data_IF_843145240585
#
_entry.id   IF_843145240585
#
_cell.length_a   1.000
_cell.length_b   1.000
_cell.length_c   1.000
_cell.angle_alpha   90.00
_cell.angle_beta   90.00
_cell.angle_gamma   90.00
#
_symmetry.space_group_name_H-M   'P 1'
#
loop_
_entity.id
_entity.type
_entity.pdbx_description
1 polymer ?
#
# COMPACT_ATOMS: atom_id res chain seq x y z
N UNK A 1 15.18 42.44 -46.71
CA UNK A 1 14.23 42.20 -45.26
C UNK A 1 13.88 41.21 -44.56
N UNK A 2 14.37 40.54 -43.33
CA UNK A 2 14.43 39.60 -42.21
C UNK A 2 12.88 39.68 -41.79
N UNK A 3 12.01 38.66 -41.86
CA UNK A 3 11.25 38.64 -40.21
C UNK A 3 11.26 36.91 -39.82
N UNK A 4 11.87 36.41 -39.37
CA UNK A 4 11.67 35.84 -37.94
C UNK A 4 10.62 34.83 -38.25
N UNK A 5 11.44 33.66 -37.98
CA UNK A 5 10.97 32.16 -37.62
C UNK A 5 10.67 31.91 -36.13
N UNK A 6 9.60 32.44 -35.26
CA UNK A 6 9.32 32.20 -34.40
C UNK A 6 10.14 30.63 -33.78
N UNK A 7 11.40 30.38 -33.11
CA UNK A 7 11.46 28.59 -32.49
C UNK A 7 11.08 28.83 -31.27
N UNK A 8 9.99 27.77 -31.60
CA UNK A 8 9.65 27.56 -30.07
C UNK A 8 10.39 26.81 -28.65
N UNK A 9 10.60 27.74 -27.19
CA UNK A 9 11.53 27.38 -26.65
C UNK A 9 11.81 25.76 -26.12
N UNK A 10 12.80 25.26 -26.47
CA UNK A 10 13.18 24.10 -26.30
C UNK A 10 12.56 23.64 -24.42
N UNK A 11 11.62 22.63 -24.62
CA UNK A 11 11.12 21.56 -23.19
C UNK A 11 12.99 21.70 -22.49
N UNK A 12 12.72 22.15 -21.39
CA UNK A 12 13.86 21.99 -20.49
C UNK A 12 13.15 20.62 -19.62
N UNK A 13 13.89 18.97 -20.04
CA UNK A 13 13.65 18.54 -19.28
C UNK A 13 14.45 18.79 -18.02
N UNK A 14 13.83 18.66 -16.65
CA UNK A 14 14.75 19.07 -15.46
C UNK A 14 15.52 17.67 -15.03
N UNK A 15 16.58 17.81 -14.84
CA UNK A 15 17.70 17.06 -14.65
C UNK A 15 17.13 16.25 -13.13
N UNK A 16 16.45 16.98 -12.08
CA UNK A 16 15.84 16.12 -11.30
C UNK A 16 14.93 14.88 -11.21
N UNK A 17 14.20 15.01 -11.97
CA UNK A 17 13.27 13.61 -12.67
C UNK A 17 14.30 12.49 -13.00
N UNK A 18 15.11 12.53 -14.18
CA UNK A 18 15.55 11.49 -14.71
C UNK A 18 16.46 11.15 -13.78
N UNK A 19 17.61 11.60 -12.53
CA UNK A 19 17.97 10.59 -11.34
C UNK A 19 16.66 10.14 -10.65
N UNK A 20 15.80 10.70 -10.17
CA UNK A 20 15.24 9.86 -9.70
C UNK A 20 14.05 8.38 -10.05
N UNK A 21 14.46 8.26 -11.56
CA UNK A 21 14.15 7.97 -12.29
C UNK A 21 15.05 6.24 -12.44
N UNK A 22 16.29 6.97 -12.38
CA UNK A 22 17.28 5.88 -12.26
C UNK A 22 17.92 5.45 -11.01
N UNK A 23 17.76 6.24 -9.89
CA UNK A 23 17.87 5.71 -8.80
C UNK A 23 16.59 4.66 -8.87
N UNK A 24 15.25 4.47 -9.25
CA UNK A 24 14.31 3.77 -9.25
C UNK A 24 14.86 2.54 -9.48
N UNK A 25 15.08 2.82 -10.97
CA UNK A 25 15.71 1.41 -11.51
C UNK A 25 16.51 0.53 -10.72
N UNK A 26 17.60 1.41 -10.61
CA UNK A 26 18.70 0.68 -9.36
C UNK A 26 18.53 0.38 -8.42
N UNK A 27 17.46 0.51 -7.52
CA UNK A 27 16.77 0.63 -6.08
C UNK A 27 15.52 -0.97 -6.30
N UNK A 28 15.03 -1.20 -7.82
CA UNK A 28 14.60 -2.09 -8.02
C UNK A 28 15.13 -3.67 -8.62
N UNK A 29 16.11 -2.74 -9.34
CA UNK A 29 17.13 -4.37 -9.44
C UNK A 29 18.46 -4.76 -8.43
N UNK A 30 18.30 -3.96 -7.56
CA UNK A 30 19.04 -4.35 -6.56
C UNK A 30 17.99 -5.30 -5.60
N UNK A 31 16.84 -4.84 -5.64
CA UNK A 31 15.76 -5.77 -4.57
C UNK A 31 15.60 -6.93 -5.38
N UNK A 32 15.31 -7.20 -6.50
CA UNK A 32 14.90 -8.24 -7.44
C UNK A 32 16.35 -9.00 -7.13
N UNK A 33 17.71 -8.84 -7.16
CA UNK A 33 18.75 -9.77 -6.94
C UNK A 33 18.86 -10.50 -5.23
N UNK A 34 18.07 -9.52 -4.75
CA UNK A 34 18.61 -10.51 -3.23
C UNK A 34 16.97 -11.72 -2.75
N UNK A 35 15.92 -11.41 -3.39
CA UNK A 35 14.83 -12.34 -3.32
C UNK A 35 15.53 -13.75 -4.21
N UNK A 36 16.63 -13.70 -5.49
CA UNK A 36 16.71 -15.18 -6.45
C UNK A 36 17.94 -16.01 -5.32
N UNK A 37 18.47 -15.59 -3.91
CA UNK A 37 19.43 -16.66 -3.59
C UNK A 37 18.64 -17.30 -2.33
N UNK A 38 17.28 -17.13 -2.08
CA UNK A 38 16.74 -17.83 -1.43
C UNK A 38 16.90 -19.35 -1.44
N UNK A 39 17.70 -20.30 -1.26
CA UNK A 39 17.52 -21.73 -0.95
C UNK A 39 16.51 -22.07 0.32
N UNK A 40 14.87 -22.31 -0.29
CA UNK A 40 14.66 -22.64 1.17
C UNK A 40 13.80 -23.83 0.67
N UNK A 41 14.61 -24.66 2.36
CA UNK A 41 13.90 -26.14 1.97
C UNK A 41 12.79 -26.37 2.01
N UNK A 42 11.66 -27.21 1.43
CA UNK A 42 10.15 -27.18 1.18
C UNK A 42 9.70 -27.76 2.56
N UNK A 43 10.21 -28.30 2.87
CA UNK A 43 10.00 -28.67 4.66
C UNK A 43 10.25 -27.59 5.60
N UNK A 44 10.86 -26.34 5.43
CA UNK A 44 11.16 -25.34 6.27
C UNK A 44 9.61 -24.24 5.54
N UNK A 45 9.94 -24.02 4.04
CA UNK A 45 8.54 -23.35 3.76
C UNK A 45 7.13 -23.55 3.59
N UNK A 46 7.25 -24.88 4.22
CA UNK A 46 5.58 -25.65 4.60
C UNK A 46 5.30 -24.79 5.83
N UNK A 47 6.35 -25.33 6.76
CA UNK A 47 6.21 -24.89 8.16
C UNK A 47 6.14 -23.48 8.41
N UNK A 48 6.57 -22.51 7.41
CA UNK A 48 6.42 -20.91 7.57
C UNK A 48 5.04 -20.49 6.66
N UNK A 49 4.95 -21.06 5.96
CA UNK A 49 3.80 -20.51 4.66
C UNK A 49 2.06 -20.86 5.96
N UNK A 50 2.66 -21.66 6.27
CA UNK A 50 1.07 -22.50 7.17
C UNK A 50 0.56 -21.90 8.01
N UNK A 51 1.24 -20.97 8.87
CA UNK A 51 0.96 -20.21 10.27
C UNK A 51 0.69 -19.00 9.74
N UNK A 52 1.13 -18.64 8.77
CA UNK A 52 1.26 -17.27 8.15
C UNK A 52 -0.54 -17.55 6.99
N UNK A 53 -0.42 -17.89 6.27
CA UNK A 53 -1.47 -17.93 5.47
C UNK A 53 -2.88 -18.26 6.37
N UNK A 54 -2.66 -19.01 7.39
CA UNK A 54 -3.92 -19.48 8.12
C UNK A 54 -4.18 -18.50 9.45
N UNK A 55 -3.16 -17.08 9.94
CA UNK A 55 -3.20 -16.29 10.61
C UNK A 55 -4.02 -14.97 10.12
N UNK A 56 -3.74 -14.76 8.24
CA UNK A 56 -4.19 -14.01 7.54
C UNK A 56 -5.78 -13.87 7.03
N UNK A 57 -5.89 -15.63 6.93
CA UNK A 57 -7.36 -15.64 6.93
C UNK A 57 -8.22 -15.62 7.95
N UNK A 58 -7.93 -16.05 8.86
CA UNK A 58 -8.49 -16.14 10.10
C UNK A 58 -8.80 -14.47 10.43
N UNK A 59 -7.77 -13.51 10.43
CA UNK A 59 -7.94 -12.39 10.55
C UNK A 59 -9.15 -11.76 9.92
N UNK A 60 -8.83 -12.04 8.49
CA UNK A 60 -9.73 -11.68 7.46
C UNK A 60 -11.27 -12.10 7.82
N UNK A 61 -11.37 -13.68 8.57
CA UNK A 61 -12.85 -14.10 8.84
C UNK A 61 -13.35 -13.38 10.18
N UNK A 62 -12.19 -12.99 10.96
CA UNK A 62 -12.68 -11.98 12.30
C UNK A 62 -12.93 -10.49 11.94
N UNK A 63 -12.60 -10.02 10.96
CA UNK A 63 -13.05 -9.14 11.03
C UNK A 63 -14.57 -8.51 9.75
N UNK A 64 -14.40 -9.57 9.09
CA UNK A 64 -16.01 -10.15 8.47
C UNK A 64 -16.94 -10.05 9.11
N UNK A 65 -17.04 -10.51 10.40
CA UNK A 65 -17.87 -10.84 11.23
C UNK A 65 -18.20 -10.02 11.94
N UNK A 66 -17.13 -9.17 12.37
CA UNK A 66 -16.74 -7.93 13.71
C UNK A 66 -17.77 -6.88 12.15
N UNK A 67 -17.38 -6.87 11.13
CA UNK A 67 -18.54 -5.56 10.76
C UNK A 67 -19.66 -6.21 10.86
N UNK A 68 -20.41 -7.25 10.42
CA UNK A 68 -22.00 -7.73 11.04
C UNK A 68 -22.31 -7.41 12.49
N UNK A 69 -21.60 -7.53 13.11
CA UNK A 69 -21.56 -6.99 14.29
C UNK A 69 -21.96 -5.52 15.04
N UNK A 70 -21.60 -4.47 13.80
CA UNK A 70 -22.22 -3.03 14.45
C UNK A 70 -23.51 -2.32 14.34
N UNK A 71 -24.40 -3.71 14.28
CA UNK A 71 -25.64 -2.73 13.85
C UNK A 71 -25.75 -2.23 15.64
N UNK A 72 -25.02 -2.53 16.40
CA UNK A 72 -25.07 -1.94 18.13
C UNK A 72 -24.48 -0.38 18.42
N UNK A 73 -23.42 -0.54 17.23
CA UNK A 73 -22.70 0.44 17.23
C UNK A 73 -22.83 2.07 17.59
N UNK A 74 -22.46 2.74 19.00
CA UNK A 74 -22.20 4.19 19.30
C UNK A 74 -23.85 4.62 19.28
N UNK A 75 -24.78 3.32 19.87
CA UNK A 75 -26.15 3.20 20.44
C UNK A 75 -25.96 2.51 22.00
N UNK A 76 -24.89 2.81 22.53
CA UNK A 76 -25.01 1.84 23.74
C UNK A 76 -25.11 3.21 24.83
N UNK A 77 -25.69 3.20 26.20
CA UNK A 77 -26.01 4.13 27.10
C UNK A 77 -24.52 4.91 27.66
N UNK A 78 -23.50 4.17 27.18
CA UNK A 78 -22.01 4.61 27.63
C UNK A 78 -21.52 5.53 26.54
N UNK A 79 -21.70 5.13 25.07
CA UNK A 79 -20.76 5.50 24.29
C UNK A 79 -21.48 6.12 22.96
N UNK A 80 -23.27 6.36 23.47
CA UNK A 80 -23.98 6.96 22.45
C UNK A 80 -23.49 8.11 22.27
N UNK A 81 -22.81 8.58 20.97
CA UNK A 81 -22.94 10.18 20.90
C UNK A 81 -23.22 9.99 19.49
N UNK A 82 -23.63 11.82 19.24
CA UNK A 82 -24.05 12.52 17.80
C UNK A 82 -22.31 12.45 17.05
N UNK A 83 -22.04 11.77 15.95
CA UNK A 83 -21.38 11.78 15.08
C UNK A 83 -20.92 13.21 14.43
N UNK A 84 -19.85 13.61 14.34
CA UNK A 84 -19.62 14.97 13.41
C UNK A 84 -19.32 14.29 12.06
N UNK A 85 -20.25 15.42 11.02
CA UNK A 85 -20.91 14.68 9.50
C UNK A 85 -18.60 14.62 9.56
N UNK A 86 -18.40 13.27 9.07
CA UNK A 86 -17.34 12.57 8.23
C UNK A 86 -16.43 11.92 9.42
N UNK A 87 -16.57 11.77 10.62
CA UNK A 87 -15.68 10.86 11.98
C UNK A 87 -16.32 9.53 11.66
N UNK A 88 -14.97 8.86 12.00
CA UNK A 88 -15.02 7.34 12.10
C UNK A 88 -15.93 7.19 13.26
N UNK A 89 -16.25 5.89 12.81
CA UNK A 89 -16.99 5.05 14.01
C UNK A 89 -16.12 4.91 15.35
N UNK A 90 -16.58 4.43 16.44
CA UNK A 90 -15.81 3.75 17.52
C UNK A 90 -15.20 2.64 17.15
N UNK A 91 -15.64 1.63 16.62
CA UNK A 91 -15.00 0.35 16.08
C UNK A 91 -16.01 -0.43 15.15
N UNK A 92 -15.60 -1.34 14.42
CA UNK A 92 -13.86 -1.46 14.23
C UNK A 92 -13.83 -0.34 13.09
#
# INVERSE_FOLDING_TARGET
>A
MKARVSRAPGRQLKPDVAILTVAGVLCKKASMSFFANVKLDPKFFMKLSVPVIFFFIGSRLDRTETLRMTMFRDKSALYGRELAEGEKPSWP
#
